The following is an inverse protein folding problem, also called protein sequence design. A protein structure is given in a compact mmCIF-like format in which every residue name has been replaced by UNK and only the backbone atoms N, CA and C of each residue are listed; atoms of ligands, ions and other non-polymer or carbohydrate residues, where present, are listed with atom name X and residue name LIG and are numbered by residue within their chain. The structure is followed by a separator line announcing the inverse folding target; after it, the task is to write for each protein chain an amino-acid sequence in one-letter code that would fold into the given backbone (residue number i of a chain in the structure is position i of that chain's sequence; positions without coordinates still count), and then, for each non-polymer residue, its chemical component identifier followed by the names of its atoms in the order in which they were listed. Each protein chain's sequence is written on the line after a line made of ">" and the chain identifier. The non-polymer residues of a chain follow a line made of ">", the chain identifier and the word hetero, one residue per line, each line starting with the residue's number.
data_IF_005536609152
#
_entry.id   IF_005536609152
#
_cell.length_a   1.000
_cell.length_b   1.000
_cell.length_c   1.000
_cell.angle_alpha   90.00
_cell.angle_beta   90.00
_cell.angle_gamma   90.00
#
_symmetry.space_group_name_H-M   'P 1'
#
loop_
_entity.id
_entity.type
_entity.pdbx_description
1 polymer ?
#
# COMPACT_ATOMS: atom_id res chain seq x y z
N UNK A 1 -59.97 -5.11 -30.56
CA UNK A 1 -60.28 -3.98 -31.30
C UNK A 1 -60.91 -2.94 -29.61
N UNK A 2 -60.09 -2.24 -28.79
CA UNK A 2 -60.07 -0.92 -28.49
C UNK A 2 -58.89 -0.32 -28.50
N UNK A 3 -58.62 0.68 -29.32
CA UNK A 3 -57.33 1.64 -29.14
C UNK A 3 -57.73 2.64 -27.90
N UNK A 4 -56.58 2.56 -27.31
CA UNK A 4 -56.35 3.52 -26.41
C UNK A 4 -55.04 4.40 -26.53
N UNK A 5 -54.86 5.18 -26.77
CA UNK A 5 -53.59 6.49 -26.81
C UNK A 5 -52.35 5.54 -26.21
N UNK A 6 -50.80 6.17 -26.82
CA UNK A 6 -49.87 6.21 -26.77
C UNK A 6 -49.49 7.58 -25.93
N UNK A 7 -48.66 7.07 -24.91
CA UNK A 7 -47.46 7.60 -23.83
C UNK A 7 -46.39 6.50 -24.34
N UNK A 8 -44.78 7.59 -25.09
CA UNK A 8 -43.96 6.77 -25.35
C UNK A 8 -43.35 6.00 -23.46
N UNK A 9 -43.52 4.81 -23.53
CA UNK A 9 -42.73 4.41 -22.31
C UNK A 9 -41.61 4.72 -22.43
N UNK A 10 -40.91 4.80 -21.54
CA UNK A 10 -39.71 4.11 -20.61
C UNK A 10 -39.47 2.85 -20.50
N UNK A 11 -38.81 2.31 -21.57
CA UNK A 11 -38.36 1.06 -21.64
C UNK A 11 -37.74 0.95 -20.37
N UNK A 12 -37.99 1.16 -19.61
CA UNK A 12 -36.84 0.59 -18.15
C UNK A 12 -36.02 -1.15 -18.40
N UNK A 13 -35.39 -0.92 -18.79
CA UNK A 13 -34.38 -2.20 -18.81
C UNK A 13 -34.46 -2.50 -17.45
N UNK A 14 -34.64 -3.48 -16.66
CA UNK A 14 -34.53 -4.08 -15.54
C UNK A 14 -33.88 -5.14 -16.07
N UNK A 15 -32.35 -4.51 -15.88
CA UNK A 15 -30.97 -5.56 -15.90
C UNK A 15 -31.38 -5.92 -14.75
N UNK A 16 -31.42 -7.51 -14.76
CA UNK A 16 -31.88 -8.17 -13.61
C UNK A 16 -30.08 -8.94 -13.15
N UNK A 17 -29.92 -7.86 -12.12
CA UNK A 17 -28.66 -8.05 -11.35
C UNK A 17 -28.61 -9.58 -10.89
N UNK A 18 -28.32 -10.54 -11.77
CA UNK A 18 -27.87 -11.58 -10.98
C UNK A 18 -26.75 -11.56 -9.99
N UNK A 19 -26.70 -10.97 -9.28
CA UNK A 19 -25.90 -10.56 -7.76
C UNK A 19 -25.83 -11.97 -6.99
N UNK A 20 -24.66 -12.49 -7.05
CA UNK A 20 -24.53 -13.44 -5.59
C UNK A 20 -24.99 -12.80 -3.99
N UNK A 21 -25.07 -13.61 -3.45
CA UNK A 21 -25.42 -12.79 -1.61
C UNK A 21 -24.18 -11.77 -1.59
N UNK A 22 -24.44 -10.79 -1.19
CA UNK A 22 -23.47 -9.79 -0.41
C UNK A 22 -22.67 -9.64 0.79
N UNK A 23 -22.28 -10.59 1.25
CA UNK A 23 -21.53 -10.75 2.98
C UNK A 23 -20.69 -9.30 3.36
N UNK A 24 -20.92 -8.45 2.33
CA UNK A 24 -20.49 -6.84 3.34
C UNK A 24 -20.94 -6.05 3.37
N UNK A 25 -20.30 -4.82 4.11
CA UNK A 25 -21.13 -3.67 4.67
C UNK A 25 -22.04 -3.45 3.22
N UNK A 26 -23.16 -3.19 3.04
CA UNK A 26 -24.46 -2.48 2.60
C UNK A 26 -23.80 -0.89 2.52
N UNK A 27 -23.46 -0.68 0.96
CA UNK A 27 -23.00 0.94 0.72
C UNK A 27 -24.12 1.44 0.48
N UNK A 28 -24.70 2.51 1.06
CA UNK A 28 -25.54 2.85 0.65
C UNK A 28 -25.12 4.24 -0.65
N UNK A 29 -26.18 3.81 -1.79
CA UNK A 29 -25.59 5.00 -2.62
C UNK A 29 -26.83 5.89 -3.10
N UNK A 30 -25.98 6.93 -3.02
CA UNK A 30 -26.73 8.17 -3.20
C UNK A 30 -27.04 8.96 -4.57
N UNK A 31 -27.87 9.43 -5.12
CA UNK A 31 -27.81 10.05 -6.56
C UNK A 31 -26.38 11.08 -6.84
N UNK A 32 -25.76 10.61 -7.87
CA UNK A 32 -24.56 12.14 -7.50
C UNK A 32 -24.82 13.61 -8.07
N UNK A 33 -26.16 14.09 -8.47
CA UNK A 33 -26.79 15.11 -8.53
C UNK A 33 -26.93 15.65 -7.24
N UNK A 34 -27.40 14.67 -6.44
CA UNK A 34 -27.86 15.41 -4.79
C UNK A 34 -26.08 16.03 -3.81
N UNK A 35 -24.91 15.67 -4.43
CA UNK A 35 -23.90 16.30 -4.09
C UNK A 35 -23.30 16.96 -5.46
N UNK A 36 -24.04 17.66 -6.15
CA UNK A 36 -23.02 17.94 -7.54
C UNK A 36 -21.98 17.76 -8.24
N UNK A 37 -22.35 16.12 -8.32
CA UNK A 37 -21.78 15.69 -9.64
C UNK A 37 -22.52 15.01 -10.75
N UNK A 38 -22.16 14.68 -11.61
CA UNK A 38 -22.94 14.43 -13.03
C UNK A 38 -22.76 12.44 -13.38
N UNK A 39 -23.80 12.03 -13.13
CA UNK A 39 -23.91 10.81 -13.11
C UNK A 39 -23.10 10.52 -14.58
N UNK A 40 -23.55 11.66 -15.72
CA UNK A 40 -23.30 10.62 -17.26
C UNK A 40 -21.49 10.89 -17.21
N UNK A 41 -20.99 11.82 -16.27
CA UNK A 41 -19.34 11.87 -16.34
C UNK A 41 -18.97 10.62 -15.23
N UNK A 42 -19.63 10.22 -14.01
CA UNK A 42 -19.29 8.66 -13.66
C UNK A 42 -19.08 7.95 -14.69
N UNK A 43 -20.37 7.44 -15.46
CA UNK A 43 -20.31 6.80 -16.40
C UNK A 43 -18.91 6.53 -17.01
N UNK A 44 -18.35 7.64 -17.90
CA UNK A 44 -16.67 7.49 -18.36
C UNK A 44 -16.38 7.04 -17.56
N UNK A 45 -16.08 6.93 -15.99
CA UNK A 45 -15.14 5.93 -15.37
C UNK A 45 -15.30 4.17 -15.54
N UNK A 46 -16.64 4.19 -15.35
CA UNK A 46 -17.04 2.85 -15.95
C UNK A 46 -16.53 2.18 -17.25
N UNK A 47 -16.56 2.88 -18.36
CA UNK A 47 -16.12 2.80 -19.43
C UNK A 47 -14.70 2.88 -19.38
N UNK A 48 -13.84 3.38 -18.62
CA UNK A 48 -12.58 3.16 -19.17
C UNK A 48 -12.30 2.09 -18.07
N UNK A 49 -12.46 2.20 -17.07
CA UNK A 49 -12.25 1.00 -16.13
C UNK A 49 -12.04 0.04 -16.51
N UNK A 50 -13.43 -0.27 -17.36
CA UNK A 50 -13.92 -1.79 -18.18
C UNK A 50 -12.78 -1.67 -19.49
N UNK A 51 -12.83 -0.71 -20.19
CA UNK A 51 -11.76 -1.04 -21.41
C UNK A 51 -10.00 -1.61 -21.10
N UNK A 52 -10.03 -0.92 -19.61
CA UNK A 52 -8.58 -1.75 -18.97
C UNK A 52 -8.91 -3.11 -18.68
N UNK A 53 -9.48 -3.27 -18.30
CA UNK A 53 -10.15 -5.09 -17.76
C UNK A 53 -10.46 -6.06 -19.03
N UNK A 54 -11.32 -5.44 -19.54
CA UNK A 54 -11.58 -6.25 -21.35
C UNK A 54 -10.71 -6.30 -22.15
N UNK A 55 -9.67 -4.99 -22.65
CA UNK A 55 -8.28 -5.35 -22.79
C UNK A 55 -6.66 -5.62 -22.16
N UNK A 56 -7.10 -6.54 -21.22
CA UNK A 56 -6.46 -7.05 -19.90
C UNK A 56 -4.78 -6.54 -19.52
N UNK A 57 -5.20 -4.90 -19.69
CA UNK A 57 -4.13 -4.24 -19.04
C UNK A 57 -3.99 -4.63 -17.60
N UNK A 58 -5.16 -4.62 -17.12
CA UNK A 58 -5.64 -4.81 -15.66
C UNK A 58 -6.89 -5.92 -15.23
N UNK A 59 -6.00 -6.83 -13.87
CA UNK A 59 -6.97 -8.21 -13.42
C UNK A 59 -8.15 -7.54 -13.59
N UNK A 60 -8.57 -6.95 -13.16
CA UNK A 60 -9.78 -6.07 -12.29
C UNK A 60 -9.82 -4.15 -12.07
N UNK A 61 -10.89 -3.92 -11.30
CA UNK A 61 -10.68 -2.80 -10.61
C UNK A 61 -11.74 -2.40 -9.91
N UNK A 62 -11.43 -1.59 -8.83
CA UNK A 62 -12.84 -0.99 -8.17
C UNK A 62 -12.43 0.36 -8.07
N UNK A 63 -13.61 1.11 -8.06
CA UNK A 63 -13.60 2.36 -7.90
C UNK A 63 -15.50 2.82 -6.98
N UNK A 64 -14.55 3.55 -6.31
CA UNK A 64 -15.63 4.21 -5.22
C UNK A 64 -15.42 6.18 -5.21
N UNK A 65 -16.51 6.24 -5.31
CA UNK A 65 -16.37 7.97 -5.21
C UNK A 65 -17.57 8.49 -4.01
N UNK A 66 -17.47 9.23 -3.14
CA UNK A 66 -18.01 9.74 -2.42
C UNK A 66 -17.67 11.89 -2.04
N UNK A 67 -18.63 12.01 -1.96
CA UNK A 67 -18.29 13.87 -1.85
C UNK A 67 -19.52 14.02 -0.75
N UNK A 68 -19.31 15.34 0.42
CA UNK A 68 -19.95 15.45 1.72
C UNK A 68 -20.80 14.38 2.25
N UNK A 69 -19.90 13.68 2.22
CA UNK A 69 -20.26 12.08 3.49
C UNK A 69 -20.90 10.90 2.52
N UNK A 70 -21.47 11.26 1.57
CA UNK A 70 -22.21 10.42 0.53
C UNK A 70 -21.50 9.85 -0.40
N UNK A 71 -21.61 8.16 -0.91
CA UNK A 71 -21.45 7.29 -1.45
C UNK A 71 -21.90 7.77 -2.78
N UNK A 72 -21.70 8.00 -3.97
CA UNK A 72 -22.44 8.43 -5.15
C UNK A 72 -21.96 7.37 -6.18
N UNK A 73 -20.58 6.68 -5.76
CA UNK A 73 -20.45 5.79 -6.76
C UNK A 73 -19.59 4.40 -6.24
N UNK A 74 -20.28 3.32 -6.65
CA UNK A 74 -18.95 2.17 -5.85
C UNK A 74 -19.57 1.11 -6.72
N UNK A 75 -18.44 0.72 -7.97
CA UNK A 75 -18.36 -0.12 -8.96
C UNK A 75 -17.50 -1.25 -8.93
N UNK A 76 -17.37 -2.36 -9.17
CA UNK A 76 -16.02 -3.36 -9.57
C UNK A 76 -16.06 -4.09 -10.77
N UNK A 77 -15.45 -4.22 -11.47
CA UNK A 77 -14.98 -4.66 -12.55
C UNK A 77 -14.26 -5.87 -12.48
N UNK A 78 -13.60 -6.99 -13.86
CA UNK A 78 -13.31 -7.75 -13.90
C UNK A 78 -13.18 -8.95 -12.53
N UNK A 79 -12.41 -9.65 -12.03
CA UNK A 79 -11.90 -11.02 -11.01
C UNK A 79 -11.25 -10.88 -10.09
N UNK A 80 -11.81 -11.31 -9.43
CA UNK A 80 -11.23 -10.74 -7.81
C UNK A 80 -9.99 -12.43 -8.04
N UNK A 81 -9.94 -13.44 -8.78
CA UNK A 81 -9.12 -14.14 -8.46
C UNK A 81 -9.65 -14.90 -10.59
N UNK A 82 -8.56 -15.43 -10.76
CA UNK A 82 -8.74 -16.33 -12.23
C UNK A 82 -9.06 -17.97 -12.07
N UNK A 83 -8.77 -18.22 -10.42
CA UNK A 83 -8.81 -19.80 -10.51
C UNK A 83 -7.69 -20.74 -10.80
N UNK A 84 -7.41 -21.76 -10.38
CA UNK A 84 -6.18 -22.52 -11.02
C UNK A 84 -5.22 -22.51 -9.82
N UNK A 85 -4.03 -23.17 -10.48
CA UNK A 85 -2.76 -23.59 -9.35
C UNK A 85 -2.23 -21.91 -8.98
N UNK A 86 -2.23 -21.16 -9.77
CA UNK A 86 -1.66 -19.82 -9.44
C UNK A 86 -2.41 -18.97 -8.68
N UNK A 87 -3.56 -19.12 -8.63
CA UNK A 87 -4.49 -18.43 -7.83
C UNK A 87 -4.93 -18.83 -6.62
N UNK A 88 -5.28 -17.41 -5.79
CA UNK A 88 -5.03 -18.08 -3.98
C UNK A 88 -6.92 -19.12 -4.16
N UNK A 89 -8.08 -18.84 -5.00
CA UNK A 89 -8.77 -19.44 -5.04
C UNK A 89 -8.61 -21.26 -5.81
N UNK A 90 -9.64 -21.96 -6.09
CA UNK A 90 -9.42 -23.20 -7.21
C UNK A 90 -10.28 -22.68 -8.01
N UNK A 91 -11.30 -21.39 -8.11
CA UNK A 91 -12.17 -21.55 -8.88
C UNK A 91 -12.45 -19.88 -9.05
N UNK A 92 -12.70 -19.23 -10.35
CA UNK A 92 -12.52 -18.01 -10.15
C UNK A 92 -14.06 -17.29 -9.98
N UNK A 93 -13.68 -16.16 -9.36
CA UNK A 93 -14.34 -15.17 -8.50
C UNK A 93 -14.34 -13.68 -8.89
N UNK A 94 -15.89 -13.78 -9.36
CA UNK A 94 -15.75 -11.89 -9.89
C UNK A 94 -15.59 -10.88 -8.64
N UNK A 95 -15.16 -9.63 -8.85
CA UNK A 95 -14.41 -9.04 -8.14
C UNK A 95 -15.80 -8.28 -6.92
N UNK A 96 -15.62 -8.73 -6.19
CA UNK A 96 -16.99 -8.06 -4.79
C UNK A 96 -16.40 -7.12 -4.43
N UNK A 97 -17.21 -6.30 -3.71
CA UNK A 97 -17.29 -5.10 -2.64
C UNK A 97 -16.46 -5.44 -1.58
N UNK A 98 -16.71 -6.47 -1.29
CA UNK A 98 -16.07 -7.17 0.00
C UNK A 98 -14.27 -7.36 0.15
N UNK A 99 -14.02 -7.87 -1.38
CA UNK A 99 -12.44 -8.24 -1.59
C UNK A 99 -11.85 -7.23 -0.74
N UNK A 100 -10.48 -8.17 -0.42
CA UNK A 100 -9.75 -7.48 0.31
C UNK A 100 -8.28 -7.33 -0.57
N UNK A 101 -7.73 -6.39 -0.72
CA UNK A 101 -6.59 -6.08 -1.35
C UNK A 101 -5.04 -6.04 -0.49
N UNK A 102 -3.83 -5.88 -1.32
CA UNK A 102 -2.77 -5.59 -1.11
C UNK A 102 -2.57 -4.91 -1.22
N UNK A 103 -2.82 -3.42 0.18
CA UNK A 103 -2.60 -2.17 -0.71
C UNK A 103 -1.08 -1.53 -0.65
N UNK A 104 -0.12 -2.07 -0.17
CA UNK A 104 1.25 -1.77 -0.29
C UNK A 104 1.04 -0.50 0.64
N UNK A 105 2.17 0.49 -0.14
CA UNK A 105 2.45 2.02 0.08
C UNK A 105 1.21 2.95 0.11
N UNK A 106 0.30 2.50 0.16
CA UNK A 106 -1.05 2.99 1.11
C UNK A 106 -1.70 2.86 2.32
N UNK A 107 -0.59 1.97 3.06
CA UNK A 107 -0.67 1.83 4.60
C UNK A 107 0.35 3.13 5.21
N UNK A 108 1.16 3.99 4.14
CA UNK A 108 1.80 4.90 4.35
C UNK A 108 1.04 6.23 4.95
N UNK A 109 -0.11 6.63 4.60
CA UNK A 109 -0.97 7.55 5.26
C UNK A 109 -1.46 7.39 6.74
N UNK A 110 -1.52 5.71 6.60
CA UNK A 110 -2.18 5.24 8.00
C UNK A 110 -1.17 5.23 9.32
N UNK A 111 0.21 4.98 8.72
CA UNK A 111 1.07 5.22 9.84
C UNK A 111 1.48 6.70 10.53
N UNK A 112 1.32 7.54 8.95
CA UNK A 112 1.66 9.02 9.16
C UNK A 112 0.36 9.06 10.22
N UNK A 113 -0.54 9.29 10.46
CA UNK A 113 -2.29 9.33 11.23
C UNK A 113 -1.75 9.12 12.63
N UNK A 114 -1.33 7.74 12.72
CA UNK A 114 -0.95 7.04 13.99
C UNK A 114 0.38 7.61 14.76
N UNK A 115 1.65 8.12 13.78
CA UNK A 115 2.27 9.04 14.29
C UNK A 115 2.34 10.32 15.21
N UNK A 116 1.23 10.72 14.35
CA UNK A 116 0.42 12.61 14.26
C UNK A 116 -0.48 12.11 15.56
N UNK A 117 -1.33 11.15 15.77
CA UNK A 117 -2.22 10.82 17.04
C UNK A 117 -1.14 11.08 18.42
N UNK A 118 0.16 11.02 17.90
CA UNK A 118 0.62 11.08 19.18
C UNK A 118 1.76 12.42 19.25
N UNK A 119 1.63 13.05 17.96
CA UNK A 119 2.33 13.92 18.35
C UNK A 119 1.12 15.58 18.50
N UNK A 120 0.09 14.72 18.64
CA UNK A 120 -1.44 15.59 18.77
C UNK A 120 -1.28 15.41 20.71
N UNK A 121 -0.98 14.33 21.17
CA UNK A 121 -0.19 14.11 22.67
C UNK A 121 0.30 14.73 23.13
N UNK A 122 1.08 15.24 22.39
CA UNK A 122 2.54 16.06 22.67
C UNK A 122 3.68 15.37 23.47
N UNK A 123 3.55 13.84 22.71
CA UNK A 123 5.08 12.76 22.60
C UNK A 123 6.36 13.28 22.30
N UNK A 124 6.25 14.03 21.27
CA UNK A 124 7.64 14.63 20.42
C UNK A 124 6.80 16.09 20.20
N UNK A 125 8.40 16.52 19.12
CA UNK A 125 8.00 17.57 18.33
C UNK A 125 8.90 17.34 17.08
N UNK A 126 8.25 17.75 15.61
CA UNK A 126 8.61 17.82 14.17
C UNK A 126 10.17 17.59 14.07
N UNK A 127 10.50 18.52 14.78
CA UNK A 127 12.08 18.84 14.54
C UNK A 127 13.01 17.77 15.98
N UNK A 128 12.42 17.07 16.69
CA UNK A 128 13.03 15.93 17.28
C UNK A 128 13.91 15.44 16.74
N UNK A 129 15.23 14.80 16.74
CA UNK A 129 15.79 14.17 15.72
C UNK A 129 15.75 12.57 16.60
N UNK A 130 15.70 11.73 15.66
CA UNK A 130 14.68 10.64 15.79
C UNK A 130 15.63 9.67 16.63
N UNK A 131 16.92 9.97 16.99
CA UNK A 131 17.73 8.75 17.83
C UNK A 131 17.31 8.78 19.26
N UNK A 132 16.76 10.19 19.35
CA UNK A 132 15.89 10.11 21.23
C UNK A 132 15.14 9.17 21.37
N UNK A 133 14.75 8.52 20.24
CA UNK A 133 13.64 7.05 20.29
C UNK A 133 14.33 5.94 19.78
N UNK A 134 14.97 5.95 18.89
CA UNK A 134 15.27 5.00 17.62
C UNK A 134 16.76 3.98 18.43
N UNK A 135 17.50 5.05 19.32
CA UNK A 135 18.51 4.02 20.33
C UNK A 135 19.67 5.45 19.44
N UNK A 136 21.43 4.83 19.92
CA UNK A 136 22.26 5.73 18.95
C UNK A 136 22.72 5.55 18.04
N UNK A 137 22.72 4.55 17.81
CA UNK A 137 22.73 4.25 16.18
C UNK A 137 22.46 4.89 15.09
N UNK A 138 21.30 5.62 15.66
CA UNK A 138 20.60 6.73 14.48
C UNK A 138 21.45 8.39 14.76
N UNK A 139 22.26 8.16 15.91
CA UNK A 139 23.03 9.54 16.07
C UNK A 139 23.69 9.74 14.86
N UNK A 140 23.91 10.96 14.44
CA UNK A 140 24.64 11.63 13.30
C UNK A 140 25.74 11.28 13.20
N UNK A 141 26.27 11.05 14.44
CA UNK A 141 27.68 10.50 14.48
C UNK A 141 28.20 9.01 14.07
N UNK A 142 27.07 8.35 14.23
CA UNK A 142 27.18 7.05 13.63
C UNK A 142 27.05 6.73 11.91
N UNK A 143 26.45 7.71 11.38
CA UNK A 143 26.03 7.60 10.19
C UNK A 143 26.81 8.11 9.24
N UNK A 144 26.88 7.52 8.12
CA UNK A 144 27.74 8.25 6.78
C UNK A 144 26.85 8.45 5.85
N UNK A 145 27.17 9.37 4.35
CA UNK A 145 26.30 10.04 3.85
C UNK A 145 27.47 9.63 2.48
N UNK A 146 26.11 8.97 1.27
CA UNK A 146 26.96 8.96 0.29
C UNK A 146 27.47 10.26 -0.29
N UNK A 147 28.38 10.08 -0.86
CA UNK A 147 29.34 10.78 -1.65
C UNK A 147 29.46 11.27 -3.55
N UNK A 148 30.22 9.96 -3.90
CA UNK A 148 30.41 9.18 -5.07
C UNK A 148 30.59 7.98 -5.16
N UNK A 149 30.75 7.60 -6.59
CA UNK A 149 31.24 6.12 -6.75
C UNK A 149 30.06 4.95 -6.41
N UNK A 150 30.97 3.44 -5.99
CA UNK A 150 29.59 2.58 -6.00
C UNK A 150 30.02 1.40 -5.42
N UNK A 151 29.87 0.94 -4.70
CA UNK A 151 30.23 -0.30 -3.93
C UNK A 151 30.42 -1.31 -4.84
N UNK A 152 29.52 -1.27 -5.89
CA UNK A 152 29.91 -2.09 -7.13
C UNK A 152 31.14 -1.99 -7.99
N UNK A 153 31.70 -0.94 -7.81
CA UNK A 153 33.43 -0.77 -8.63
C UNK A 153 34.01 -0.86 -7.90
N UNK A 154 34.07 -0.77 -6.53
CA UNK A 154 34.64 -0.72 -5.50
C UNK A 154 35.26 0.81 -5.42
N UNK A 155 34.83 1.80 -5.53
CA UNK A 155 34.94 3.30 -5.70
C UNK A 155 34.16 4.07 -4.70
N UNK A 156 33.22 3.48 -4.07
CA UNK A 156 32.55 4.22 -3.25
C UNK A 156 33.10 5.19 -1.98
N UNK A 157 32.82 6.36 -2.45
CA UNK A 157 33.04 7.50 -0.96
C UNK A 157 31.78 8.16 -0.27
N UNK A 158 32.14 8.02 0.89
CA UNK A 158 31.12 8.46 1.89
C UNK A 158 31.27 9.66 2.72
N UNK A 159 30.92 10.77 3.29
CA UNK A 159 31.02 11.50 3.90
C UNK A 159 30.54 11.57 5.38
N UNK A 160 30.80 11.73 6.31
CA UNK A 160 29.81 12.22 7.82
C UNK A 160 28.80 12.57 7.32
N UNK A 161 27.49 12.25 8.00
CA UNK A 161 26.61 13.14 8.63
C UNK A 161 26.52 14.09 9.34
N UNK A 162 25.98 15.29 8.84
CA UNK A 162 26.45 16.69 9.00
C UNK A 162 25.05 16.95 9.88
N UNK A 163 24.11 16.56 9.72
CA UNK A 163 22.63 17.10 10.60
C UNK A 163 22.26 15.73 10.79
N UNK A 164 21.39 15.54 12.29
CA UNK A 164 20.37 14.39 12.64
C UNK A 164 19.31 14.25 11.81
N UNK A 165 18.75 13.21 11.61
CA UNK A 165 17.44 12.88 10.76
C UNK A 165 16.47 13.14 11.88
N UNK A 166 15.48 13.92 11.09
CA UNK A 166 14.18 14.60 12.27
C UNK A 166 13.18 13.68 12.50
N UNK A 167 11.78 14.03 13.07
CA UNK A 167 10.91 12.79 12.81
C UNK A 167 9.97 13.57 11.59
N UNK A 168 10.21 15.11 11.15
CA UNK A 168 9.95 15.55 9.85
C UNK A 168 10.70 14.94 8.60
N UNK A 169 11.81 14.53 8.71
CA UNK A 169 12.22 14.25 8.04
C UNK A 169 11.68 12.84 7.43
N UNK A 170 11.87 11.83 8.13
CA UNK A 170 11.03 10.30 8.06
C UNK A 170 9.34 10.80 7.30
N UNK A 171 8.53 11.32 7.98
CA UNK A 171 7.37 11.58 6.91
C UNK A 171 7.47 12.04 5.68
N UNK A 172 8.27 13.43 5.68
CA UNK A 172 8.65 14.02 4.47
C UNK A 172 9.31 13.14 3.11
N UNK A 173 9.92 12.03 3.58
CA UNK A 173 10.97 11.27 2.71
C UNK A 173 12.28 11.91 2.40
N UNK A 174 12.49 13.14 3.55
CA UNK A 174 13.89 13.73 3.08
C UNK A 174 14.89 12.91 3.95
N UNK A 175 15.10 12.17 4.41
CA UNK A 175 16.23 11.50 5.43
C UNK A 175 17.59 10.76 5.09
N UNK A 176 17.20 10.72 3.76
CA UNK A 176 18.26 10.45 2.69
C UNK A 176 18.44 8.18 2.76
N UNK A 177 17.29 7.81 3.46
CA UNK A 177 16.84 6.68 3.56
C UNK A 177 16.50 6.19 1.88
N UNK A 178 17.25 4.99 1.80
CA UNK A 178 16.59 4.45 0.31
C UNK A 178 15.64 3.14 0.26
N UNK A 179 15.36 2.60 -0.32
CA UNK A 179 14.60 1.20 -0.37
C UNK A 179 14.91 0.25 -0.92
N UNK A 180 15.84 0.37 -1.60
CA UNK A 180 17.04 -1.26 -2.00
C UNK A 180 16.22 -1.98 -3.47
N UNK A 181 15.60 -1.15 -4.18
CA UNK A 181 14.92 -1.58 -5.10
C UNK A 181 14.25 -0.30 -6.41
N UNK A 182 14.24 -0.31 -7.45
CA UNK A 182 14.19 0.80 -8.20
C UNK A 182 12.91 0.79 -8.61
N UNK A 183 12.16 1.63 -8.40
CA UNK A 183 10.57 1.90 -9.21
C UNK A 183 10.45 2.74 -10.51
N UNK A 184 11.71 3.20 -11.32
CA UNK A 184 12.13 4.45 -12.11
C UNK A 184 12.67 3.78 -13.13
N UNK A 185 13.63 2.74 -12.86
CA UNK A 185 14.84 1.94 -14.49
C UNK A 185 16.10 2.33 -13.37
N UNK A 186 16.32 3.58 -12.34
CA UNK A 186 17.85 3.71 -12.09
C UNK A 186 18.26 3.44 -10.35
N UNK A 187 18.25 2.22 -10.45
CA UNK A 187 19.03 1.83 -8.84
C UNK A 187 20.07 2.82 -8.31
N UNK A 188 19.97 3.51 -7.41
CA UNK A 188 21.04 4.18 -7.10
C UNK A 188 22.01 3.51 -5.83
N UNK A 189 23.14 4.40 -6.01
CA UNK A 189 24.43 3.30 -4.86
C UNK A 189 24.06 2.85 -3.55
N UNK A 190 23.09 3.43 -3.07
CA UNK A 190 22.58 3.11 -1.49
C UNK A 190 21.87 1.97 -2.00
N UNK A 191 20.99 1.78 -2.72
CA UNK A 191 20.11 0.56 -2.99
C UNK A 191 20.75 -0.60 -3.55
N UNK A 192 21.57 -0.41 -3.94
CA UNK A 192 22.61 -1.70 -4.07
C UNK A 192 23.19 -2.10 -2.86
N UNK A 193 23.57 -1.71 -1.67
CA UNK A 193 24.17 -1.81 -0.71
C UNK A 193 22.97 -2.67 0.31
N UNK A 194 21.67 -2.32 0.11
CA UNK A 194 21.06 -2.85 0.49
C UNK A 194 20.01 -3.75 0.44
N UNK A 195 20.52 -4.27 -1.14
CA UNK A 195 20.49 -5.84 -2.03
C UNK A 195 21.44 -6.43 -1.53
N UNK A 196 22.88 -5.77 -1.62
CA UNK A 196 23.54 -6.87 -0.76
C UNK A 196 23.68 -7.24 0.66
N UNK A 197 23.21 -6.58 1.08
CA UNK A 197 22.55 -6.81 2.79
C UNK A 197 21.26 -7.21 2.94
N UNK A 198 20.63 -7.81 1.91
CA UNK A 198 19.01 -8.36 2.10
C UNK A 198 18.42 -7.50 2.47
N UNK A 199 18.03 -6.49 2.93
CA UNK A 199 17.75 -5.50 3.45
C UNK A 199 16.45 -4.87 2.40
N UNK A 200 15.67 -6.16 3.02
CA UNK A 200 14.13 -6.05 1.96
C UNK A 200 13.49 -6.09 2.62
N UNK A 201 12.28 -4.88 2.79
CA UNK A 201 11.50 -5.38 3.55
C UNK A 201 9.91 -6.36 4.11
N UNK A 202 9.79 -6.33 2.49
CA UNK A 202 8.47 -7.36 2.40
C UNK A 202 9.07 -9.09 2.10
N UNK A 203 10.99 -8.96 2.05
CA UNK A 203 11.35 -10.36 2.40
C UNK A 203 12.06 -10.45 3.33
N UNK A 204 11.90 -9.95 4.48
CA UNK A 204 12.49 -10.00 5.78
C UNK A 204 11.42 -10.42 6.51
N UNK A 205 10.97 -11.34 6.19
CA UNK A 205 9.65 -12.47 7.26
C UNK A 205 10.17 -12.53 8.06
N UNK A 206 11.55 -12.63 9.02
CA UNK A 206 12.23 -13.02 9.52
C UNK A 206 12.57 -12.32 10.85
N UNK A 207 12.74 -10.71 9.90
CA UNK A 207 12.88 -10.12 11.06
C UNK A 207 11.85 -9.16 11.92
N UNK A 208 12.02 -8.57 13.25
CA UNK A 208 11.08 -8.05 13.35
C UNK A 208 11.33 -6.34 13.40
N UNK A 209 10.17 -5.69 12.96
CA UNK A 209 10.19 -4.21 12.93
C UNK A 209 11.68 -3.31 13.57
N UNK A 210 11.75 -3.77 14.39
CA UNK A 210 12.80 -3.35 15.34
C UNK A 210 14.09 -3.38 14.41
N UNK A 211 14.15 -4.90 15.04
CA UNK A 211 15.68 -5.66 14.04
C UNK A 211 16.16 -4.87 12.19
N UNK A 212 15.08 -4.78 11.51
CA UNK A 212 14.89 -4.18 10.51
C UNK A 212 15.48 -2.65 10.40
N UNK A 213 14.85 -1.87 11.29
CA UNK A 213 14.93 -0.57 11.37
C UNK A 213 16.10 -0.28 11.69
N UNK A 214 16.79 -1.14 12.66
CA UNK A 214 18.24 -0.98 12.98
C UNK A 214 19.42 -1.60 12.13
N UNK A 215 18.92 -2.55 11.09
CA UNK A 215 19.70 -2.47 9.96
C UNK A 215 20.16 -1.05 9.17
N UNK A 216 18.61 -0.65 8.91
CA UNK A 216 19.04 0.73 8.07
C UNK A 216 19.87 1.75 8.50
N UNK A 217 20.28 1.49 9.71
CA UNK A 217 21.25 2.69 10.46
C UNK A 217 22.85 2.18 10.26
N UNK A 218 22.83 1.10 9.49
CA UNK A 218 23.88 0.21 9.49
C UNK A 218 24.75 1.23 7.89
N UNK A 219 23.37 1.70 7.18
CA UNK A 219 23.75 1.90 5.90
C UNK A 219 23.97 3.81 5.48
N UNK A 220 24.79 3.91 4.48
CA UNK A 220 25.08 5.02 4.34
C UNK A 220 23.38 5.82 3.39
N UNK A 221 23.63 7.01 4.17
CA UNK A 221 22.41 7.73 3.67
C UNK A 221 22.57 8.23 2.21
N UNK A 222 21.53 8.09 1.52
CA UNK A 222 21.74 8.46 -0.36
C UNK A 222 22.30 10.15 0.12
N UNK A 223 21.50 10.54 0.79
CA UNK A 223 22.00 12.64 0.91
C UNK A 223 21.88 12.85 2.18
N UNK A 224 22.14 14.23 2.59
CA UNK A 224 22.37 14.93 4.05
C UNK A 224 20.90 15.18 4.02
N UNK A 225 20.24 14.46 5.46
CA UNK A 225 18.84 14.72 6.30
C UNK A 225 18.68 15.95 5.63
N UNK A 226 17.28 16.49 4.94
CA UNK A 226 16.96 17.48 4.48
C UNK A 226 17.22 17.75 3.05
N UNK A 227 18.03 17.58 2.25
CA UNK A 227 18.57 18.21 1.40
C UNK A 227 17.72 18.19 0.41
N UNK A 228 17.31 16.58 0.10
CA UNK A 228 16.60 16.30 -1.06
C UNK A 228 15.44 15.56 -0.70
N UNK A 229 14.36 14.63 -1.84
CA UNK A 229 13.79 13.56 -1.47
C UNK A 229 14.18 12.88 -2.10
N UNK A 230 13.82 11.72 -1.41
CA UNK A 230 13.63 9.88 -2.31
C UNK A 230 12.94 9.30 -1.41
N UNK A 231 11.95 8.45 -2.20
CA UNK A 231 11.34 7.39 -1.15
C UNK A 231 12.18 6.09 -0.58
N UNK A 232 11.78 5.80 0.75
CA UNK A 232 12.58 4.94 1.04
C UNK A 232 12.00 4.31 2.24
N UNK A 233 12.47 3.26 2.65
CA UNK A 233 12.40 3.04 4.37
C UNK A 233 11.18 3.72 5.38
N UNK A 234 11.86 5.27 5.28
CA UNK A 234 11.17 5.89 5.74
C UNK A 234 10.00 5.83 6.73
N UNK A 235 8.65 5.11 5.87
CA UNK A 235 7.52 5.01 7.10
C UNK A 235 7.50 3.82 7.69
N UNK A 236 8.80 3.14 7.57
CA UNK A 236 8.99 1.56 8.62
C UNK A 236 9.64 2.21 9.47
N UNK A 237 10.28 2.95 9.78
CA UNK A 237 11.10 4.19 10.90
C UNK A 237 9.88 4.64 11.49
N UNK A 238 9.01 5.29 10.97
CA UNK A 238 7.94 6.24 11.51
C UNK A 238 6.84 4.73 12.25
N UNK A 239 6.46 3.88 11.38
CA UNK A 239 5.80 3.01 12.42
C UNK A 239 7.07 2.60 13.50
N UNK A 240 8.06 1.96 13.63
CA UNK A 240 9.14 1.94 14.64
C UNK A 240 9.27 3.03 15.41
N UNK A 241 8.87 4.12 15.47
CA UNK A 241 8.71 5.09 16.31
C UNK A 241 7.54 5.08 17.20
N UNK A 242 6.15 4.80 16.55
CA UNK A 242 5.12 4.49 17.14
C UNK A 242 5.15 4.22 18.22
N UNK A 243 5.96 2.64 17.71
CA UNK A 243 6.06 1.04 18.65
C UNK A 243 7.03 1.51 20.25
N UNK A 244 7.92 2.67 19.88
CA UNK A 244 9.34 3.33 20.79
C UNK A 244 8.84 4.55 21.24
N UNK A 245 7.59 5.02 21.20
CA UNK A 245 6.87 6.15 21.90
C UNK A 245 5.71 5.72 22.67
N UNK A 246 5.00 4.65 22.18
CA UNK A 246 4.11 4.07 22.80
C UNK A 246 4.03 3.01 23.92
N UNK A 247 5.10 2.65 23.42
CA UNK A 247 5.48 1.48 23.98
C UNK A 247 4.74 0.13 23.49
N UNK A 248 4.20 0.08 22.62
CA UNK A 248 2.90 -0.44 22.10
C UNK A 248 3.12 -1.33 20.61
N UNK A 249 3.16 -2.67 20.66
CA UNK A 249 3.52 -2.82 19.31
C UNK A 249 2.79 -2.44 18.24
N UNK A 250 3.33 -1.74 16.78
CA UNK A 250 2.90 -1.36 15.94
C UNK A 250 1.65 -1.26 15.52
N UNK A 251 1.44 -3.12 14.80
CA UNK A 251 0.23 -3.39 14.55
C UNK A 251 -0.93 -3.52 15.79
N UNK A 252 -0.77 -3.75 17.24
CA UNK A 252 -2.01 -3.33 17.92
C UNK A 252 -1.93 -1.88 18.43
N UNK A 253 -1.22 -0.94 18.02
CA UNK A 253 -1.23 0.33 18.44
C UNK A 253 -2.01 0.46 17.31
N UNK A 254 -2.06 0.58 15.81
CA UNK A 254 -3.14 0.55 14.65
C UNK A 254 -4.30 0.10 14.93
N UNK A 255 -4.30 -1.04 15.09
CA UNK A 255 -5.65 -1.84 15.31
C UNK A 255 -6.59 -1.02 16.80
N UNK A 256 -5.93 -0.98 17.92
CA UNK A 256 -6.93 -0.26 19.01
C UNK A 256 -7.70 1.74 18.84
N UNK A 257 -6.19 2.05 18.24
CA UNK A 257 -6.71 3.65 17.63
C UNK A 257 -6.65 3.95 16.74
N UNK A 258 -6.49 3.04 15.25
CA UNK A 258 -7.27 3.32 14.45
C UNK A 258 -7.95 2.68 13.76
N UNK A 259 -7.96 1.36 13.59
CA UNK A 259 -8.96 0.48 13.13
C UNK A 259 -10.17 0.26 13.49
N UNK A 260 -10.27 -0.34 14.61
CA UNK A 260 -11.48 -0.85 15.51
C UNK A 260 -12.07 0.44 15.86
N UNK A 261 -12.06 1.94 15.97
CA UNK A 261 -12.78 2.85 16.23
C UNK A 261 -13.01 3.45 14.89
N UNK A 262 -12.90 3.03 13.96
CA UNK A 262 -13.00 3.62 12.24
C UNK A 262 -13.64 1.76 11.43
N UNK A 263 -14.13 1.30 12.34
CA UNK A 263 -14.73 0.19 11.70
C UNK A 263 -13.70 -0.49 10.80
N UNK A 264 -12.72 -0.39 10.96
CA UNK A 264 -12.07 -1.15 9.90
C UNK A 264 -11.51 -2.63 9.83
N UNK A 265 -12.54 -3.61 9.70
CA UNK A 265 -12.69 -4.92 10.67
C UNK A 265 -11.67 -5.73 9.12
N UNK A 266 -11.57 -5.34 8.21
CA UNK A 266 -10.72 -6.26 7.12
C UNK A 266 -9.49 -5.60 6.67
N UNK A 267 -8.88 -4.38 7.58
CA UNK A 267 -7.74 -3.76 7.24
C UNK A 267 -6.64 -4.81 8.49
N UNK A 268 -5.49 -5.14 8.09
CA UNK A 268 -4.87 -6.00 8.88
C UNK A 268 -3.35 -6.19 7.88
N UNK A 269 -2.18 -6.74 8.92
CA UNK A 269 -0.65 -6.94 7.73
C UNK A 269 -0.87 -8.47 7.12
N UNK A 270 -1.71 -9.12 7.76
CA UNK A 270 -2.12 -10.60 7.03
C UNK A 270 -3.31 -10.85 7.12
N UNK A 271 -3.58 -11.84 6.20
CA UNK A 271 -4.88 -12.33 5.83
C UNK A 271 -5.47 -13.59 6.63
N UNK A 272 -5.86 -13.89 7.71
CA UNK A 272 -6.48 -14.79 8.69
C UNK A 272 -7.44 -16.23 7.64
N UNK A 273 -6.88 -17.37 7.78
CA UNK A 273 -7.77 -18.45 7.00
C UNK A 273 -9.05 -18.02 6.77
N UNK A 274 -10.03 -17.66 7.47
CA UNK A 274 -11.72 -17.75 7.50
C UNK A 274 -11.35 -16.69 6.44
N UNK A 275 -10.48 -15.18 5.89
CA UNK A 275 -11.31 -14.20 4.74
C UNK A 275 -10.43 -14.17 3.81
N UNK A 276 -9.66 -15.40 3.98
CA UNK A 276 -8.72 -15.60 2.22
C UNK A 276 -9.50 -15.63 1.38
N UNK A 277 -10.60 -16.15 1.62
CA UNK A 277 -11.61 -16.26 0.06
C UNK A 277 -12.54 -15.06 -0.34
N UNK A 278 -11.99 -14.01 0.25
CA UNK A 278 -12.04 -12.83 -0.24
C UNK A 278 -10.53 -11.42 -0.39
N UNK A 279 -9.42 -12.52 -0.29
CA UNK A 279 -8.41 -11.67 -0.72
C UNK A 279 -7.99 -12.16 -2.51
N UNK A 280 -7.94 -10.82 -3.25
CA UNK A 280 -7.75 -10.70 -4.37
C UNK A 280 -6.52 -11.55 -4.94
N UNK A 281 -6.18 -12.22 -5.69
CA UNK A 281 -4.81 -12.51 -6.30
C UNK A 281 -3.96 -11.10 -7.35
N UNK A 282 -2.85 -11.28 -6.92
CA UNK A 282 -1.88 -10.28 -6.69
C UNK A 282 -1.44 -10.48 -8.67
N UNK A 283 -1.12 -9.62 -9.15
CA UNK A 283 -0.80 -9.69 -10.37
C UNK A 283 0.80 -8.56 -10.60
N UNK A 284 1.29 -9.27 -11.51
CA UNK A 284 2.22 -7.86 -12.04
C UNK A 284 2.52 -7.87 -13.58
N UNK A 285 3.14 -6.83 -13.98
CA UNK A 285 3.02 -6.62 -15.90
C UNK A 285 4.28 -7.43 -15.78
N UNK A 286 4.24 -7.99 -17.27
CA UNK A 286 5.70 -8.36 -17.96
C UNK A 286 6.17 -7.33 -18.89
N UNK A 287 7.51 -6.72 -18.43
CA UNK A 287 8.55 -5.73 -18.79
C UNK A 287 8.26 -5.71 -20.09
N UNK A 288 8.05 -6.77 -21.18
CA UNK A 288 8.04 -6.98 -22.67
C UNK A 288 6.92 -7.92 -22.87
N UNK A 289 5.58 -8.18 -22.88
CA UNK A 289 5.16 -9.66 -23.33
C UNK A 289 6.05 -9.99 -24.74
N UNK A 290 6.27 -11.69 -24.81
CA UNK A 290 6.56 -11.76 -26.08
C UNK A 290 5.32 -12.29 -26.81
N UNK A 291 5.38 -12.23 -28.25
CA UNK A 291 4.00 -12.54 -29.07
C UNK A 291 3.26 -13.69 -27.93
N UNK A 292 1.83 -13.13 -28.21
CA UNK A 292 1.37 -14.44 -27.53
C UNK A 292 1.20 -14.73 -25.72
N UNK A 293 1.93 -13.85 -25.12
CA UNK A 293 2.33 -14.00 -23.62
C UNK A 293 1.14 -12.74 -23.33
N UNK A 294 0.60 -13.11 -21.65
CA UNK A 294 -0.02 -12.25 -21.28
C UNK A 294 0.38 -11.40 -21.10
N UNK A 295 -0.08 -10.09 -20.69
CA UNK A 295 0.06 -8.83 -20.23
C UNK A 295 0.44 -8.72 -18.62
N UNK A 296 -0.15 -9.52 -18.34
CA UNK A 296 -0.35 -9.70 -16.30
C UNK A 296 -0.35 -11.13 -16.54
N UNK A 297 1.27 -11.21 -15.17
CA UNK A 297 1.56 -12.67 -14.42
C UNK A 297 0.74 -12.71 -12.91
N UNK A 298 0.08 -14.02 -13.15
CA UNK A 298 -0.45 -14.10 -11.30
C UNK A 298 0.86 -14.99 -10.73
N UNK A 299 1.19 -13.60 -9.73
CA UNK A 299 2.32 -13.99 -8.82
C UNK A 299 1.93 -14.27 -7.29
N UNK A 300 0.44 -14.28 -7.38
CA UNK A 300 -0.09 -14.77 -5.91
C UNK A 300 0.72 -16.01 -4.66
N UNK A 301 1.32 -16.92 -5.75
CA UNK A 301 1.65 -18.06 -5.08
C UNK A 301 3.22 -17.90 -4.91
N UNK A 302 3.66 -16.42 -4.84
CA UNK A 302 5.05 -16.37 -4.61
C UNK A 302 5.76 -16.44 -3.40
N UNK A 303 6.90 -16.37 -2.51
CA UNK A 303 7.10 -16.66 -1.09
C UNK A 303 7.00 -15.32 -0.57
N UNK A 304 6.82 -14.06 -0.97
CA UNK A 304 6.82 -13.17 -0.94
C UNK A 304 5.12 -12.90 -0.66
N UNK A 305 4.16 -13.34 -1.56
CA UNK A 305 2.76 -13.06 -1.80
C UNK A 305 1.99 -14.32 -0.72
N UNK A 306 2.78 -15.09 -0.54
CA UNK A 306 2.38 -16.53 0.56
C UNK A 306 2.44 -15.75 2.20
N UNK A 307 3.92 -15.28 2.32
CA UNK A 307 3.94 -14.23 3.97
C UNK A 307 2.44 -13.47 4.01
N UNK A 308 1.46 -12.63 3.07
CA UNK A 308 0.76 -12.34 3.75
C UNK A 308 -0.58 -13.29 4.05
N UNK A 309 -0.48 -14.32 4.09
CA UNK A 309 -1.02 -15.65 4.35
C UNK A 309 -0.23 -16.70 5.39
N UNK A 310 0.67 -16.47 5.38
CA UNK A 310 1.35 -17.96 6.26
C UNK A 310 0.99 -17.53 7.98
N UNK A 311 0.76 -16.55 8.36
CA UNK A 311 0.12 -15.97 9.73
C UNK A 311 0.48 -14.40 9.99
N UNK A 312 0.69 -13.89 11.06
CA UNK A 312 1.06 -12.55 11.84
C UNK A 312 2.02 -12.93 11.49
N UNK A 313 2.92 -11.52 10.90
CA UNK A 313 4.42 -11.37 10.20
C UNK A 313 5.25 -10.57 11.64
N UNK A 314 5.98 -11.49 11.39
CA UNK A 314 7.24 -10.89 12.83
C UNK A 314 7.71 -9.41 12.39
N UNK A 315 7.37 -8.59 11.33
CA UNK A 315 7.55 -7.22 10.96
C UNK A 315 6.09 -6.54 10.88
N UNK A 316 5.20 -5.82 11.56
CA UNK A 316 4.44 -4.85 10.80
C UNK A 316 5.07 -3.69 10.11
N UNK A 317 4.75 -3.74 8.98
CA UNK A 317 5.81 -2.70 7.52
C UNK A 317 4.95 -1.44 7.87
N UNK A 318 5.41 -0.26 8.42
CA UNK A 318 4.55 1.16 7.92
C UNK A 318 4.99 1.21 6.65
N UNK A 319 5.55 0.85 5.88
CA UNK A 319 5.62 1.29 4.51
C UNK A 319 4.89 0.21 3.51
N UNK A 320 4.25 -0.80 3.84
CA UNK A 320 3.89 -1.33 2.82
C UNK A 320 4.99 -3.10 2.37
#
# INVERSE_FOLDING_TARGET
>A
LKLGSSSPGFVGIQLERRGHPMDGPKIELHDPSSVGLSGERLGRLDGYVRSLVDGGHRPNGMVLVARHGKVVHCRGFGRQNDGGAASLQPQPVDLRQDTIFRIYSMSKPITSVALMMLYEEGAFLLTDPAWLYLGKEWRKENMRVWKSGSEKRGDMVTEPCKKSITIKHLLTHTSGLSYGFDLTGDVNPVDYLYNKAKIQGSNATELTLKQFVSSLAAMPLLFQPGSCWNYGYNTDVCGMLVEAISGVPFADFLHRRVFAPLGMVDTAFWCPPEKRHRLADCFQEYPRPGPGQPRLRNVSRTKQQDAYTAGPPAMSSGGG
#
